data_IF_655750857934
#
_entry.id   IF_655750857934
#
_cell.length_a   1.000
_cell.length_b   1.000
_cell.length_c   1.000
_cell.angle_alpha   90.00
_cell.angle_beta   90.00
_cell.angle_gamma   90.00
#
_symmetry.space_group_name_H-M   'P 1'
#
loop_
_entity.id
_entity.type
_entity.pdbx_description
1 polymer ?
#
# COMPACT_ATOMS: atom_id res chain seq x y z
N UNK A 1 -17.62 -71.85 -17.15
CA UNK A 1 -18.22 -70.49 -17.48
C UNK A 1 -17.48 -69.57 -16.14
N UNK A 2 -17.57 -68.71 -17.36
CA UNK A 2 -16.82 -68.14 -16.67
C UNK A 2 -16.97 -66.45 -16.87
N UNK A 3 -17.61 -65.56 -16.02
CA UNK A 3 -18.36 -64.60 -16.11
C UNK A 3 -17.27 -63.42 -15.94
N UNK A 4 -17.04 -62.56 -16.72
CA UNK A 4 -16.22 -60.95 -17.01
C UNK A 4 -16.93 -60.16 -16.16
N UNK A 5 -16.42 -59.56 -15.29
CA UNK A 5 -17.25 -58.21 -15.08
C UNK A 5 -16.10 -57.19 -15.68
N UNK A 6 -16.85 -56.27 -16.34
CA UNK A 6 -16.51 -54.94 -16.76
C UNK A 6 -16.58 -54.04 -15.61
N UNK A 7 -15.49 -53.72 -15.51
CA UNK A 7 -14.72 -52.12 -14.53
C UNK A 7 -15.07 -50.84 -15.59
N UNK A 8 -16.45 -50.38 -15.07
CA UNK A 8 -16.71 -49.06 -15.56
C UNK A 8 -15.68 -48.05 -14.99
N UNK A 9 -14.68 -47.11 -16.14
CA UNK A 9 -13.64 -46.24 -15.51
C UNK A 9 -14.45 -44.72 -15.65
N UNK A 10 -14.57 -44.69 -13.72
CA UNK A 10 -14.56 -42.95 -13.43
C UNK A 10 -13.89 -41.85 -13.72
N UNK A 11 -14.30 -40.55 -14.65
CA UNK A 11 -13.83 -39.88 -14.93
C UNK A 11 -13.60 -38.58 -14.03
N UNK A 12 -12.38 -38.24 -13.66
CA UNK A 12 -12.18 -37.60 -12.46
C UNK A 12 -13.40 -35.65 -12.82
N UNK A 13 -13.80 -35.45 -12.36
CA UNK A 13 -14.40 -34.25 -12.03
C UNK A 13 -13.51 -32.61 -11.62
N UNK A 14 -13.47 -32.07 -12.76
CA UNK A 14 -12.23 -30.75 -12.69
C UNK A 14 -12.66 -30.31 -11.04
N UNK A 15 -11.62 -30.43 -10.54
CA UNK A 15 -11.44 -29.96 -8.95
C UNK A 15 -12.19 -27.99 -9.09
N UNK A 16 -12.94 -27.84 -8.45
CA UNK A 16 -13.35 -26.48 -7.92
C UNK A 16 -12.33 -25.92 -7.18
N UNK A 17 -11.61 -24.59 -7.87
CA UNK A 17 -11.22 -23.80 -7.58
C UNK A 17 -11.13 -23.47 -5.86
N UNK A 18 -10.24 -23.54 -4.92
CA UNK A 18 -10.40 -22.86 -3.43
C UNK A 18 -11.56 -21.68 -3.37
N UNK A 19 -12.25 -21.15 -3.36
CA UNK A 19 -12.60 -20.24 -2.60
C UNK A 19 -12.31 -19.80 -2.20
N UNK A 20 -11.98 -17.89 -1.73
CA UNK A 20 -11.85 -16.97 -0.92
C UNK A 20 -12.18 -17.08 -0.08
N UNK A 21 -11.24 -17.32 1.25
CA UNK A 21 -11.84 -17.77 2.87
C UNK A 21 -11.23 -16.20 3.40
N UNK A 22 -12.21 -15.20 3.54
CA UNK A 22 -11.79 -14.32 4.05
C UNK A 22 -12.65 -14.57 5.46
N UNK A 23 -11.44 -14.40 5.95
CA UNK A 23 -11.41 -14.73 7.82
C UNK A 23 -11.27 -13.78 9.02
N UNK A 24 -11.76 -12.71 8.27
CA UNK A 24 -11.88 -11.44 9.38
C UNK A 24 -13.04 -11.25 10.15
N UNK A 25 -12.79 -11.53 11.47
CA UNK A 25 -13.83 -11.45 12.32
C UNK A 25 -14.47 -9.54 12.51
N UNK A 26 -15.30 -9.52 11.95
CA UNK A 26 -15.73 -8.15 11.77
C UNK A 26 -16.35 -7.81 13.17
N UNK A 27 -15.69 -7.27 14.07
CA UNK A 27 -16.11 -6.37 15.55
C UNK A 27 -17.85 -5.62 14.79
N UNK A 28 -18.61 -5.98 15.80
CA UNK A 28 -19.67 -5.36 15.46
C UNK A 28 -20.01 -3.83 16.00
N UNK A 29 -18.50 -3.29 16.55
CA UNK A 29 -18.26 -1.85 16.70
C UNK A 29 -17.98 -1.29 15.61
N UNK A 30 -17.81 -1.63 14.25
CA UNK A 30 -17.46 -0.97 12.85
C UNK A 30 -18.36 -0.21 12.15
N UNK A 31 -19.94 -0.71 12.64
CA UNK A 31 -20.90 -0.70 11.87
C UNK A 31 -21.76 0.34 11.66
N UNK A 32 -20.99 1.89 12.49
CA UNK A 32 -21.76 2.86 13.06
C UNK A 32 -21.49 4.31 12.26
N UNK A 33 -20.27 4.40 12.13
CA UNK A 33 -19.51 5.74 11.54
C UNK A 33 -18.91 5.62 10.28
N UNK A 34 -18.60 6.69 9.36
CA UNK A 34 -17.52 6.86 8.52
C UNK A 34 -16.58 7.39 9.13
N UNK A 35 -15.23 6.90 9.06
CA UNK A 35 -13.93 7.57 9.81
C UNK A 35 -13.85 8.95 9.22
N UNK A 36 -13.23 9.64 9.85
CA UNK A 36 -13.41 11.10 9.66
C UNK A 36 -11.94 11.16 8.04
N UNK A 37 -12.04 11.79 7.17
CA UNK A 37 -11.50 12.07 6.37
C UNK A 37 -9.92 12.42 6.32
N UNK A 38 -8.79 11.29 5.98
CA UNK A 38 -7.08 11.86 6.09
C UNK A 38 -7.05 12.72 4.96
N UNK A 39 -7.55 12.03 3.63
CA UNK A 39 -7.58 12.86 2.23
C UNK A 39 -8.35 12.89 1.48
N UNK A 40 -8.20 13.16 0.37
CA UNK A 40 -9.30 12.89 -0.88
C UNK A 40 -8.91 13.38 -1.81
N UNK A 41 -8.95 12.49 -3.48
CA UNK A 41 -8.76 12.83 -4.42
C UNK A 41 -10.21 13.75 -5.54
N UNK A 42 -9.93 14.99 -5.76
CA UNK A 42 -11.83 15.35 -6.34
C UNK A 42 -11.10 15.24 -7.95
N UNK A 43 -12.00 14.32 -9.01
CA UNK A 43 -11.88 15.09 -10.17
C UNK A 43 -10.16 14.56 -10.68
N UNK A 44 -9.49 13.90 -10.23
CA UNK A 44 -7.71 13.91 -10.44
C UNK A 44 -7.82 13.06 -11.97
N UNK A 45 -7.17 14.13 -12.88
CA UNK A 45 -6.52 12.98 -14.14
C UNK A 45 -4.81 13.41 -13.73
N UNK A 46 -4.30 12.68 -14.65
CA UNK A 46 -3.04 12.64 -14.46
C UNK A 46 -1.93 12.13 -15.75
N UNK A 47 -1.39 13.21 -16.36
CA UNK A 47 -0.89 12.42 -17.49
C UNK A 47 0.42 12.68 -17.40
N UNK A 48 1.04 11.50 -18.60
CA UNK A 48 2.42 11.92 -19.19
C UNK A 48 2.84 12.08 -20.48
N UNK A 49 2.90 13.38 -20.29
CA UNK A 49 3.15 14.21 -22.21
C UNK A 49 1.37 13.73 -22.15
N UNK A 50 1.41 13.45 -23.53
CA UNK A 50 0.28 13.35 -24.06
C UNK A 50 -0.98 12.50 -23.58
N UNK A 51 -0.43 11.36 -23.13
CA UNK A 51 -1.48 9.77 -23.05
C UNK A 51 -1.85 10.36 -21.18
N UNK A 52 -3.30 10.33 -21.17
CA UNK A 52 -4.06 10.69 -19.91
C UNK A 52 -3.84 8.93 -19.08
N UNK A 53 -3.07 8.88 -18.41
CA UNK A 53 -3.50 7.74 -17.34
C UNK A 53 -4.03 7.46 -16.16
N UNK A 54 -4.68 8.91 -15.72
CA UNK A 54 -6.14 8.78 -14.52
C UNK A 54 -6.85 9.75 -14.76
N UNK A 55 -8.02 9.23 -14.77
CA UNK A 55 -9.49 10.15 -15.19
C UNK A 55 -10.48 10.35 -14.52
N UNK A 56 -10.15 11.41 -14.05
CA UNK A 56 -11.67 12.15 -12.79
C UNK A 56 -11.61 11.32 -12.28
N UNK A 57 -10.59 10.45 -11.19
CA UNK A 57 -10.59 9.71 -9.80
C UNK A 57 -10.74 10.71 -8.89
N UNK A 58 -12.10 10.37 -8.29
CA UNK A 58 -12.44 11.16 -6.93
C UNK A 58 -12.63 9.90 -5.96
N UNK A 59 -11.60 10.16 -5.25
CA UNK A 59 -12.13 8.80 -3.82
C UNK A 59 -11.08 9.25 -2.53
N UNK A 60 -12.18 9.21 -1.32
CA UNK A 60 -12.03 9.69 0.05
C UNK A 60 -11.04 8.33 0.51
N UNK A 61 -9.84 8.90 1.46
CA UNK A 61 -9.25 8.65 2.37
C UNK A 61 -9.13 8.50 3.57
N UNK A 62 -9.65 7.85 4.10
CA UNK A 62 -9.70 7.54 5.87
C UNK A 62 -8.94 7.31 6.39
N UNK A 63 -9.07 8.27 7.65
CA UNK A 63 -7.90 8.23 8.84
C UNK A 63 -7.66 6.98 9.52
N UNK A 64 -6.36 6.41 9.63
CA UNK A 64 -5.93 5.04 10.05
C UNK A 64 -6.76 4.13 9.87
N UNK A 65 -6.88 4.28 8.27
CA UNK A 65 -7.62 3.11 7.49
C UNK A 65 -6.24 2.92 6.36
N UNK A 66 -6.45 1.60 6.36
CA UNK A 66 -5.75 0.92 5.11
C UNK A 66 -6.67 0.54 3.94
N UNK A 67 -6.24 1.47 2.69
CA UNK A 67 -6.82 1.47 1.44
C UNK A 67 -6.58 0.69 0.43
N UNK A 68 -7.14 -0.31 0.36
CA UNK A 68 -6.53 -1.20 -0.90
C UNK A 68 -6.53 -0.43 -2.19
N UNK A 69 -6.04 -0.73 -3.37
CA UNK A 69 -5.99 -0.07 -4.66
C UNK A 69 -5.98 -1.51 -5.70
N UNK A 70 -6.62 -2.37 -6.09
CA UNK A 70 -6.53 -3.07 -7.27
C UNK A 70 -7.08 -2.95 -8.60
N UNK A 71 -6.66 -3.55 -9.43
CA UNK A 71 -7.08 -3.71 -10.81
C UNK A 71 -6.07 -4.59 -11.72
N UNK A 72 -6.17 -4.52 -13.01
CA UNK A 72 -5.22 -5.34 -13.71
C UNK A 72 -3.88 -4.48 -13.72
N UNK A 73 -2.79 -5.13 -14.41
CA UNK A 73 -1.26 -4.57 -13.94
C UNK A 73 -2.08 -3.32 -15.75
N UNK A 74 -0.85 -1.85 -15.36
CA UNK A 74 -0.89 -0.90 -15.99
C UNK A 74 -2.21 0.02 -16.16
N UNK A 75 -3.47 -0.69 -15.01
CA UNK A 75 -4.86 0.21 -15.16
C UNK A 75 -4.56 1.82 -14.89
N UNK A 76 -3.42 1.74 -14.08
CA UNK A 76 -2.64 2.97 -13.09
C UNK A 76 -2.80 3.37 -11.68
N UNK A 77 -3.03 2.22 -10.91
CA UNK A 77 -2.83 2.15 -9.51
C UNK A 77 -1.49 2.88 -8.97
N UNK A 78 -0.73 2.59 -9.47
CA UNK A 78 0.68 2.97 -8.64
C UNK A 78 0.90 4.35 -9.71
N UNK A 79 0.04 4.87 -10.38
CA UNK A 79 0.00 6.49 -10.73
C UNK A 79 -0.21 7.20 -10.18
N UNK A 80 -1.95 6.77 -9.82
CA UNK A 80 -2.81 7.45 -8.51
C UNK A 80 -2.20 7.24 -7.27
N UNK A 81 -1.37 6.48 -6.55
CA UNK A 81 -0.96 6.78 -5.34
C UNK A 81 0.24 7.19 -5.43
N UNK A 82 0.91 7.41 -6.45
CA UNK A 82 2.41 8.49 -6.56
C UNK A 82 2.39 9.59 -6.94
N UNK A 83 0.50 10.20 -6.96
CA UNK A 83 0.30 11.48 -6.98
C UNK A 83 -0.06 12.06 -6.05
N UNK A 84 0.06 11.15 -4.65
CA UNK A 84 -0.32 11.96 -3.15
C UNK A 84 0.63 12.22 -2.52
N UNK A 85 1.94 12.00 -3.27
CA UNK A 85 3.07 12.38 -2.84
C UNK A 85 3.99 12.94 -3.69
N UNK A 86 3.37 13.40 -4.65
CA UNK A 86 4.42 14.08 -5.92
C UNK A 86 5.54 13.53 -6.85
N UNK A 87 5.35 12.45 -6.27
CA UNK A 87 6.83 11.62 -7.05
C UNK A 87 7.17 11.79 -8.54
N UNK A 88 5.59 11.99 -9.40
CA UNK A 88 6.03 12.61 -10.71
C UNK A 88 6.54 14.17 -11.21
N UNK A 89 6.67 14.82 -10.17
CA UNK A 89 7.20 16.30 -10.08
C UNK A 89 8.47 15.84 -10.48
N UNK A 90 9.54 14.67 -10.55
CA UNK A 90 10.77 14.63 -10.88
C UNK A 90 11.14 14.01 -12.11
N UNK A 91 9.90 14.13 -12.69
CA UNK A 91 10.03 14.05 -14.05
C UNK A 91 8.87 15.29 -15.42
N UNK A 92 9.66 15.73 -16.05
CA UNK A 92 9.34 16.81 -16.79
C UNK A 92 7.96 15.95 -17.61
N UNK A 93 7.48 17.11 -18.01
CA UNK A 93 5.99 16.82 -18.30
C UNK A 93 5.12 15.92 -18.13
N UNK A 94 4.98 16.00 -17.26
CA UNK A 94 3.64 15.38 -16.05
C UNK A 94 2.60 16.20 -15.61
N UNK A 95 1.88 16.18 -15.65
CA UNK A 95 0.70 16.88 -15.65
C UNK A 95 -0.89 16.60 -14.78
N UNK A 96 -0.72 17.10 -13.47
CA UNK A 96 -2.11 16.74 -12.71
C UNK A 96 -3.56 18.05 -13.28
N UNK A 97 -4.62 17.64 -13.20
CA UNK A 97 -5.46 18.05 -13.12
C UNK A 97 -6.84 17.77 -12.17
N UNK A 98 -7.32 18.40 -11.09
CA UNK A 98 -8.02 18.50 -10.20
C UNK A 98 -7.36 18.63 -9.14
N UNK A 99 -7.50 17.85 -8.02
CA UNK A 99 -7.13 18.21 -6.50
C UNK A 99 -6.75 17.11 -5.89
N UNK A 100 -6.08 16.91 -5.26
CA UNK A 100 -5.72 16.06 -3.47
C UNK A 100 -5.28 16.74 -2.33
N UNK A 101 -6.45 16.96 -1.11
CA UNK A 101 -7.17 17.83 -0.38
C UNK A 101 -6.66 16.88 0.62
N UNK A 102 -5.78 17.28 1.81
CA UNK A 102 -5.18 16.73 2.90
C UNK A 102 -5.61 17.26 4.28
N UNK A 103 -6.26 16.78 4.86
CA UNK A 103 -6.83 17.33 6.39
C UNK A 103 -6.16 17.25 7.67
N UNK A 104 -6.42 17.46 8.71
CA UNK A 104 -7.47 18.31 8.65
C UNK A 104 -7.45 20.32 7.90
N UNK A 105 -6.67 20.29 8.05
CA UNK A 105 -5.78 21.95 7.18
C UNK A 105 -6.32 22.08 6.22
N UNK A 106 -6.85 21.46 5.53
CA UNK A 106 -7.78 21.18 4.01
C UNK A 106 -6.60 21.74 3.01
N UNK A 107 -5.36 21.16 2.81
CA UNK A 107 -3.93 21.29 2.06
C UNK A 107 -4.39 20.94 1.06
N UNK A 108 -4.44 21.53 -0.53
CA UNK A 108 -4.37 20.80 -2.18
C UNK A 108 -2.71 20.46 -2.37
N UNK A 109 -2.38 19.37 -2.30
CA UNK A 109 -1.12 18.92 -2.22
C UNK A 109 -1.08 19.23 -3.48
N UNK A 110 -1.58 19.47 -4.47
CA UNK A 110 -1.16 19.62 -5.62
C UNK A 110 -0.68 21.06 -6.19
N UNK A 111 -1.49 22.04 -5.26
CA UNK A 111 -0.97 23.63 -5.92
C UNK A 111 0.20 23.76 -6.15
N UNK A 112 -0.01 24.78 -6.89
CA UNK A 112 1.84 25.40 -6.90
C UNK A 112 2.71 26.43 -6.01
N UNK A 113 2.27 26.50 -4.85
CA UNK A 113 2.49 27.48 -3.80
C UNK A 113 2.81 26.31 -2.52
N UNK A 114 2.25 24.86 -2.78
CA UNK A 114 3.00 23.87 -1.78
C UNK A 114 3.86 23.15 -2.14
N UNK A 115 5.56 23.20 -1.70
CA UNK A 115 6.40 22.80 -1.69
C UNK A 115 6.61 21.19 -1.45
N UNK A 116 6.97 20.82 -2.74
CA UNK A 116 6.87 18.64 -3.10
C UNK A 116 7.96 18.15 -2.02
N UNK A 117 8.70 19.06 -1.28
CA UNK A 117 9.58 17.98 -0.31
C UNK A 117 8.60 17.93 0.79
N UNK A 118 7.67 19.08 1.28
CA UNK A 118 7.05 18.97 2.69
C UNK A 118 5.91 18.06 2.45
N UNK A 119 4.94 17.78 1.29
CA UNK A 119 4.76 17.40 0.65
C UNK A 119 4.97 15.01 1.26
N UNK A 120 6.37 15.15 0.65
CA UNK A 120 6.87 13.65 0.92
C UNK A 120 7.39 13.85 2.38
N UNK A 121 7.37 14.60 3.12
CA UNK A 121 7.61 14.73 4.39
C UNK A 121 6.30 13.97 5.15
N UNK A 122 5.18 14.77 4.82
CA UNK A 122 3.70 14.43 5.56
C UNK A 122 3.04 12.70 4.80
N UNK A 123 3.75 12.25 3.56
CA UNK A 123 3.01 11.49 2.39
C UNK A 123 4.59 10.76 2.28
N UNK A 124 4.93 9.64 3.08
CA UNK A 124 6.11 8.69 2.85
C UNK A 124 5.72 7.84 1.91
N UNK A 125 6.51 6.82 1.28
CA UNK A 125 6.44 5.54 -0.03
C UNK A 125 7.57 5.03 0.74
N UNK A 126 6.92 3.45 0.67
CA UNK A 126 7.59 1.96 0.23
C UNK A 126 7.18 1.50 -0.82
N UNK A 127 8.31 1.58 -1.67
CA UNK A 127 8.47 1.10 -3.28
C UNK A 127 8.41 -1.01 -3.12
N UNK A 128 8.09 -1.20 -4.57
CA UNK A 128 7.77 -2.72 -4.53
C UNK A 128 9.17 -3.29 -4.67
N UNK A 129 10.34 -2.87 -4.60
CA UNK A 129 11.91 -3.32 -4.64
C UNK A 129 12.24 -2.69 -3.28
N UNK A 130 12.59 -3.05 -2.17
CA UNK A 130 13.26 -2.47 -1.02
C UNK A 130 14.98 -1.67 -1.62
N UNK A 131 15.05 -0.80 -1.42
CA UNK A 131 15.55 0.53 -1.89
C UNK A 131 16.33 1.07 -0.91
N UNK A 132 17.10 0.29 0.14
CA UNK A 132 17.91 1.01 1.14
C UNK A 132 18.94 1.63 0.63
N UNK A 133 19.66 2.93 1.21
CA UNK A 133 20.66 3.69 0.87
C UNK A 133 21.88 2.88 0.84
N UNK A 134 22.97 3.40 -0.33
CA UNK A 134 24.55 2.42 0.50
C UNK A 134 24.48 3.21 1.58
N UNK A 135 24.02 2.80 2.58
CA UNK A 135 24.81 3.64 4.00
C UNK A 135 24.46 2.11 5.22
N UNK A 136 25.02 2.54 6.47
CA UNK A 136 24.69 1.67 7.51
C UNK A 136 23.01 1.85 7.73
N UNK A 137 22.40 0.81 8.38
CA UNK A 137 21.29 0.45 8.94
C UNK A 137 20.39 1.81 9.50
N UNK A 138 21.77 2.37 10.52
CA UNK A 138 20.87 3.27 11.41
C UNK A 138 21.28 4.42 10.28
N UNK A 139 22.07 5.16 9.37
CA UNK A 139 21.99 6.22 8.32
C UNK A 139 21.05 5.81 7.70
N UNK A 140 20.16 5.09 7.48
CA UNK A 140 19.36 4.55 6.08
C UNK A 140 18.20 5.35 7.28
N UNK A 141 17.99 5.12 8.34
CA UNK A 141 16.45 5.31 9.35
C UNK A 141 16.56 7.05 9.61
N UNK A 142 18.15 7.22 10.03
CA UNK A 142 18.29 8.92 10.55
C UNK A 142 18.52 9.71 9.19
N UNK A 143 18.42 9.11 7.85
CA UNK A 143 18.73 10.31 6.98
C UNK A 143 17.75 11.35 6.64
N UNK A 144 16.31 10.61 6.94
CA UNK A 144 15.24 11.67 6.58
C UNK A 144 15.36 13.12 8.22
N UNK A 145 15.36 12.60 9.38
CA UNK A 145 15.86 13.44 9.89
C UNK A 145 16.80 14.05 10.39
N UNK A 146 17.80 13.78 9.87
CA UNK A 146 18.86 14.91 9.23
C UNK A 146 18.55 16.14 8.32
N UNK A 147 18.11 15.80 7.06
CA UNK A 147 17.30 16.90 6.06
C UNK A 147 16.75 17.46 6.82
N UNK A 148 15.80 17.43 7.83
CA UNK A 148 14.74 18.32 8.74
C UNK A 148 15.46 18.38 10.08
N UNK A 149 17.00 18.98 9.61
CA UNK A 149 17.66 19.48 10.62
C UNK A 149 17.99 18.93 12.19
N UNK A 150 17.40 17.43 12.24
CA UNK A 150 18.11 16.85 13.80
C UNK A 150 19.23 17.03 13.93
N UNK A 151 20.14 17.46 14.73
CA UNK A 151 20.91 17.41 14.65
C UNK A 151 21.85 16.51 16.32
N UNK A 152 20.88 16.73 17.25
CA UNK A 152 20.99 15.92 18.40
C UNK A 152 21.28 14.75 18.12
N UNK A 153 22.25 14.25 19.01
CA UNK A 153 22.53 12.67 19.01
C UNK A 153 21.71 11.99 19.40
N UNK A 154 21.20 11.94 20.95
CA UNK A 154 20.73 11.30 21.51
C UNK A 154 18.93 11.22 21.13
N UNK A 155 18.64 12.65 20.31
CA UNK A 155 16.96 12.61 20.07
C UNK A 155 16.93 11.44 18.08
N UNK A 156 17.99 11.41 18.07
CA UNK A 156 18.60 10.69 16.44
C UNK A 156 18.08 9.72 17.03
N UNK A 157 19.24 8.81 17.86
CA UNK A 157 19.28 7.52 18.72
C UNK A 157 17.89 7.33 19.33
N UNK A 158 16.91 7.66 19.79
CA UNK A 158 15.69 7.53 20.27
C UNK A 158 14.96 7.12 19.21
N UNK A 159 15.18 7.60 18.30
CA UNK A 159 14.27 8.18 17.07
C UNK A 159 14.46 7.09 15.96
N UNK A 160 15.72 6.69 16.04
CA UNK A 160 16.17 5.27 15.10
C UNK A 160 15.33 3.96 15.64
N UNK A 161 15.81 3.89 16.95
CA UNK A 161 15.39 2.64 17.71
C UNK A 161 13.96 2.86 17.50
N UNK A 162 13.27 4.03 18.14
CA UNK A 162 11.79 4.03 17.84
C UNK A 162 11.02 3.06 16.42
N UNK A 163 11.69 4.13 15.27
CA UNK A 163 11.30 3.62 13.91
C UNK A 163 11.76 1.94 13.44
N UNK A 164 12.88 1.05 13.91
CA UNK A 164 13.23 0.06 13.73
C UNK A 164 12.07 -1.02 14.45
N UNK A 165 12.07 -0.63 16.15
CA UNK A 165 10.92 -1.31 16.68
C UNK A 165 9.79 -0.77 16.08
N UNK A 166 8.95 0.23 15.62
CA UNK A 166 7.86 0.20 14.72
C UNK A 166 7.65 -0.64 13.62
N UNK A 167 9.24 -0.97 12.51
CA UNK A 167 8.98 -1.72 11.93
C UNK A 167 9.53 -3.33 11.79
N UNK A 168 9.33 -3.71 13.49
CA UNK A 168 9.59 -5.12 13.78
C UNK A 168 10.85 -5.43 13.29
N UNK A 169 11.80 -4.48 13.44
CA UNK A 169 13.31 -5.31 12.84
C UNK A 169 14.50 -5.18 14.22
N UNK A 170 14.11 -4.32 15.15
CA UNK A 170 14.81 -3.93 16.01
C UNK A 170 15.60 -4.92 16.40
N UNK A 171 15.25 -5.69 17.25
CA UNK A 171 15.88 -6.95 17.48
C UNK A 171 16.25 -7.89 16.74
N UNK A 172 16.82 -7.76 15.48
CA UNK A 172 17.05 -8.43 14.37
C UNK A 172 18.78 -7.40 14.35
N UNK A 173 18.50 -6.21 14.29
CA UNK A 173 19.45 -5.53 13.85
C UNK A 173 20.04 -4.55 15.19
N UNK A 174 19.97 -4.24 16.60
CA UNK A 174 20.24 -3.45 17.17
C UNK A 174 21.94 -3.58 17.89
N UNK A 175 22.45 -4.87 17.42
CA UNK A 175 23.73 -5.24 17.89
C UNK A 175 24.74 -4.49 16.50
N UNK A 176 24.32 -4.68 15.20
CA UNK A 176 24.99 -4.46 13.62
C UNK A 176 24.48 -2.97 13.32
N UNK A 177 23.86 -1.58 13.60
CA UNK A 177 23.16 -1.56 13.15
C UNK A 177 24.07 -0.13 12.23
N UNK A 178 25.65 -0.25 12.41
CA UNK A 178 26.50 -0.14 11.43
C UNK A 178 26.74 -0.46 10.10
N UNK A 179 26.49 -1.72 9.95
CA UNK A 179 26.60 -2.26 9.05
C UNK A 179 25.36 -1.64 7.69
N UNK A 180 26.32 -1.78 6.50
CA UNK A 180 25.63 -1.94 5.79
C UNK A 180 23.68 -2.23 5.35
N UNK A 181 22.90 -1.35 5.34
CA UNK A 181 21.38 -1.93 4.94
C UNK A 181 21.06 -2.87 3.76
N UNK A 182 21.98 -2.89 2.82
CA UNK A 182 22.28 -3.90 1.27
C UNK A 182 22.58 -5.21 1.91
N UNK A 183 23.07 -4.95 2.90
CA UNK A 183 23.60 -6.67 3.67
C UNK A 183 22.70 -7.11 3.93
N UNK A 184 21.25 -6.84 4.32
CA UNK A 184 20.73 -7.43 4.95
C UNK A 184 19.40 -8.52 4.24
N UNK A 185 18.59 -9.34 4.28
CA UNK A 185 17.98 -10.10 3.84
C UNK A 185 16.57 -9.18 3.02
N UNK A 186 16.23 -9.70 2.13
CA UNK A 186 15.05 -8.95 1.20
C UNK A 186 14.10 -8.51 2.04
N UNK A 187 13.70 -9.04 3.04
CA UNK A 187 12.66 -8.46 3.63
C UNK A 187 12.61 -7.65 4.98
N UNK A 188 14.16 -8.07 5.29
CA UNK A 188 14.87 -6.85 6.51
C UNK A 188 14.96 -5.29 5.91
N UNK A 189 15.18 -6.05 4.54
CA UNK A 189 15.90 -4.23 4.04
C UNK A 189 13.91 -3.77 3.56
N UNK A 190 13.22 -4.69 3.44
CA UNK A 190 11.77 -4.00 3.40
C UNK A 190 11.51 -3.27 4.47
N UNK A 191 11.63 -3.91 5.41
CA UNK A 191 11.12 -3.42 6.91
C UNK A 191 12.25 -2.10 7.61
N UNK A 192 13.29 -2.35 7.00
CA UNK A 192 14.58 -1.13 7.15
C UNK A 192 13.82 0.14 6.08
N UNK A 193 13.01 0.08 5.00
CA UNK A 193 12.56 0.95 4.25
C UNK A 193 11.51 1.43 4.69
N UNK A 194 10.79 0.68 5.55
CA UNK A 194 9.09 1.01 6.16
C UNK A 194 9.90 1.44 7.58
N UNK A 195 11.33 0.94 8.43
CA UNK A 195 11.60 2.21 9.45
C UNK A 195 12.08 3.56 8.99
N UNK A 196 12.26 3.23 7.76
CA UNK A 196 13.13 4.75 7.07
C UNK A 196 11.99 6.31 6.78
N UNK A 197 10.67 5.11 6.62
CA UNK A 197 9.59 6.33 6.61
C UNK A 197 9.26 6.41 7.41
N UNK A 198 8.71 6.08 8.65
CA UNK A 198 8.21 5.56 10.25
C UNK A 198 9.12 7.19 10.38
N UNK A 199 10.17 7.56 10.77
CA UNK A 199 11.31 7.96 11.19
C UNK A 199 10.76 9.72 11.06
N UNK A 200 9.89 9.94 9.64
CA UNK A 200 9.82 11.37 9.59
C UNK A 200 8.32 11.22 10.28
N UNK A 201 8.09 10.66 10.67
CA UNK A 201 6.52 10.50 11.49
C UNK A 201 5.63 11.23 10.38
N UNK A 202 5.45 9.93 8.91
CA UNK A 202 4.37 10.45 8.21
C UNK A 202 2.52 10.35 8.84
N UNK A 203 1.68 11.68 7.85
CA UNK A 203 0.38 11.04 8.27
C UNK A 203 -0.28 10.31 7.15
N UNK A 204 0.54 10.15 6.24
CA UNK A 204 0.38 8.62 5.28
C UNK A 204 1.18 8.15 4.74
N UNK A 205 1.01 6.44 4.50
CA UNK A 205 2.16 5.65 3.94
C UNK A 205 1.60 4.77 2.74
N UNK A 206 2.31 5.34 1.68
CA UNK A 206 2.22 4.74 0.43
C UNK A 206 2.62 3.54 0.12
N UNK A 207 2.21 2.32 -0.09
CA UNK A 207 2.81 1.07 -0.09
C UNK A 207 2.57 0.64 -1.62
N UNK A 208 3.49 0.31 -2.57
CA UNK A 208 3.36 0.00 -4.28
C UNK A 208 4.08 -1.34 -4.19
N UNK A 209 3.19 -2.18 -4.06
CA UNK A 209 2.96 -3.44 -3.94
C UNK A 209 4.56 -4.30 -3.44
N UNK A 210 3.82 -4.06 -1.80
CA UNK A 210 5.40 -4.19 -0.97
C UNK A 210 6.08 -5.55 -0.79
N UNK A 211 5.05 -6.20 -1.13
CA UNK A 211 5.74 -7.61 -0.94
C UNK A 211 5.78 -8.56 -2.07
N UNK A 212 5.49 -8.20 -3.22
CA UNK A 212 5.36 -8.38 -4.71
C UNK A 212 6.98 -9.07 -4.79
N UNK A 213 8.31 -8.89 -3.98
CA UNK A 213 9.60 -9.55 -4.34
C UNK A 213 10.05 -10.36 -3.20
N UNK A 214 9.37 -10.67 -1.98
CA UNK A 214 9.62 -11.03 -0.80
C UNK A 214 8.69 -12.65 -1.17
N UNK A 215 9.63 -13.73 -0.60
CA UNK A 215 8.58 -14.91 0.23
C UNK A 215 7.59 -15.18 1.31
N UNK A 216 7.35 -16.00 1.53
CA UNK A 216 5.56 -15.89 1.85
C UNK A 216 5.83 -15.44 3.59
N UNK A 217 7.03 -16.60 3.82
CA UNK A 217 7.03 -15.83 5.79
C UNK A 217 7.39 -14.32 5.58
N UNK A 218 8.13 -13.63 5.00
CA UNK A 218 8.95 -11.81 4.96
C UNK A 218 7.20 -11.38 4.70
N UNK A 219 6.49 -11.95 3.53
CA UNK A 219 5.09 -11.55 3.22
C UNK A 219 3.93 -11.31 3.75
N UNK A 220 4.45 -12.42 5.43
CA UNK A 220 3.29 -12.47 6.45
C UNK A 220 3.56 -11.62 7.51
N UNK A 221 4.61 -11.37 7.64
CA UNK A 221 5.80 -10.41 8.68
C UNK A 221 5.32 -8.57 8.18
N UNK A 222 5.14 -8.87 6.88
CA UNK A 222 4.52 -7.18 6.30
C UNK A 222 3.54 -6.89 6.34
N UNK A 223 2.63 -7.95 6.57
CA UNK A 223 0.92 -7.97 6.31
C UNK A 223 0.67 -7.42 7.96
N UNK A 224 1.44 -8.09 8.76
CA UNK A 224 0.79 -8.07 10.29
C UNK A 224 1.25 -6.64 10.49
N UNK A 225 2.83 -6.40 10.11
CA UNK A 225 3.42 -4.74 10.54
C UNK A 225 2.06 -4.02 9.78
N UNK A 226 1.77 -4.21 8.58
CA UNK A 226 0.57 -2.98 7.80
C UNK A 226 -1.04 -2.80 8.88
N UNK A 227 -1.17 -4.36 9.30
CA UNK A 227 -2.48 -4.27 10.18
C UNK A 227 -2.08 -3.68 11.59
N UNK A 228 -0.61 -3.48 12.13
CA UNK A 228 -0.31 -2.63 12.92
C UNK A 228 0.33 -1.39 13.07
N UNK A 229 0.57 -1.09 12.26
CA UNK A 229 0.57 0.90 11.29
C UNK A 229 -0.18 0.94 11.15
N UNK A 230 -1.62 1.00 10.52
CA UNK A 230 -2.48 1.80 10.15
C UNK A 230 -3.66 2.33 12.03
N UNK A 231 -2.91 1.44 13.32
CA UNK A 231 -3.27 2.61 14.19
C UNK A 231 -2.90 3.42 14.22
N UNK A 232 -2.15 4.08 13.99
CA UNK A 232 -0.22 5.34 14.12
C UNK A 232 -0.49 5.95 12.82
N UNK A 233 -1.12 5.47 11.92
CA UNK A 233 -0.42 6.33 10.45
C UNK A 233 -1.82 5.99 9.25
N UNK A 234 -2.19 7.00 8.20
CA UNK A 234 -3.19 6.21 7.09
C UNK A 234 -2.45 5.78 6.46
N UNK A 235 -3.43 4.23 5.65
CA UNK A 235 -2.32 3.44 4.83
C UNK A 235 -3.21 4.03 3.51
N UNK A 236 -1.83 3.86 2.26
CA UNK A 236 -2.71 3.40 0.73
C UNK A 236 -1.80 2.24 0.12
N UNK A 237 -2.38 1.13 0.27
CA UNK A 237 -1.56 0.07 -0.59
C UNK A 237 -1.89 -0.66 -1.90
N UNK A 238 -0.99 -0.57 -3.39
CA UNK A 238 -1.23 -0.91 -4.23
C UNK A 238 -0.90 -2.42 -4.11
N UNK A 239 -1.70 -3.59 -4.34
CA UNK A 239 -1.11 -4.85 -4.36
C UNK A 239 -2.31 -5.62 -5.54
N UNK A 240 -1.78 -6.59 -6.64
CA UNK A 240 -2.24 -7.30 -7.41
C UNK A 240 -2.78 -8.93 -6.40
N UNK A 241 -2.24 -9.13 -5.52
CA UNK A 241 -2.86 -10.03 -4.57
C UNK A 241 -3.68 -10.20 -3.55
N UNK A 242 -5.27 -10.21 -4.62
CA UNK A 242 -6.39 -9.96 -3.93
C UNK A 242 -6.71 -10.64 -2.29
N UNK A 243 -6.04 -11.76 -2.12
CA UNK A 243 -6.22 -12.37 -0.78
C UNK A 243 -5.11 -11.10 0.49
N UNK A 244 -4.52 -10.98 -0.30
CA UNK A 244 -3.50 -9.76 0.60
C UNK A 244 -4.47 -8.55 1.00
N UNK A 245 -4.95 -7.87 -0.58
CA UNK A 245 -6.02 -7.22 -0.40
C UNK A 245 -7.24 -7.12 1.14
N UNK A 246 -7.80 -8.54 0.58
CA UNK A 246 -8.63 -8.84 1.44
C UNK A 246 -8.27 -9.01 3.20
N UNK A 247 -7.37 -9.45 3.23
CA UNK A 247 -6.78 -9.34 4.82
C UNK A 247 -6.41 -8.31 5.15
N UNK A 248 -5.40 -7.17 4.73
CA UNK A 248 -4.63 -6.37 5.30
C UNK A 248 -5.94 -5.24 5.52
N UNK A 249 -6.33 -5.07 4.35
CA UNK A 249 -7.57 -3.60 4.04
C UNK A 249 -8.60 -3.66 4.69
N UNK A 250 -9.12 -1.86 4.96
CA UNK A 250 -10.30 -2.16 5.70
C UNK A 250 -11.71 -0.76 4.21
N UNK A 251 -10.76 -0.73 3.20
CA UNK A 251 -11.47 -0.27 2.05
C UNK A 251 -10.79 -0.72 0.87
N UNK A 252 -11.62 -0.46 -0.14
CA UNK A 252 -10.95 -1.50 -1.35
C UNK A 252 -11.59 -0.28 -2.57
N UNK A 253 -10.70 -0.13 -3.46
CA UNK A 253 -11.12 0.57 -4.49
C UNK A 253 -10.51 -0.40 -6.42
N UNK A 254 -11.08 -0.74 -6.92
CA UNK A 254 -11.14 -1.16 -7.74
C UNK A 254 -10.81 -0.04 -9.10
N UNK A 255 -9.77 -0.13 -9.48
CA UNK A 255 -9.48 0.60 -10.89
C UNK A 255 -9.03 -0.19 -12.19
N UNK A 256 -9.80 0.52 -13.17
CA UNK A 256 -9.70 0.03 -14.20
C UNK A 256 -9.26 1.17 -15.67
N UNK A 257 -8.25 0.87 -16.37
CA UNK A 257 -8.00 1.51 -17.90
C UNK A 257 -8.01 3.49 -17.38
N UNK A 258 -7.43 3.67 -16.18
CA UNK A 258 -6.66 4.95 -15.58
C UNK A 258 -8.78 5.36 -14.43
N UNK A 259 -9.56 4.41 -14.40
CA UNK A 259 -10.69 4.84 -14.17
C UNK A 259 -10.91 4.65 -12.58
N UNK A 260 -11.63 4.95 -11.81
CA UNK A 260 -12.26 4.03 -10.02
C UNK A 260 -13.72 3.76 -10.76
N UNK A 261 -13.61 2.49 -10.77
CA UNK A 261 -14.83 1.93 -11.21
C UNK A 261 -15.50 1.78 -9.84
N UNK A 262 -15.02 0.86 -8.94
CA UNK A 262 -15.60 0.74 -7.63
C UNK A 262 -14.70 1.12 -6.15
N UNK A 263 -15.66 1.65 -5.37
CA UNK A 263 -14.76 1.85 -3.71
C UNK A 263 -16.19 1.18 -2.59
N UNK A 264 -15.68 1.07 -1.47
CA UNK A 264 -16.12 0.52 -0.84
C UNK A 264 -15.11 -0.08 0.00
N UNK A 265 -16.30 -0.83 1.31
CA UNK A 265 -15.45 -1.69 2.22
C UNK A 265 -14.78 -3.01 1.80
N UNK A 266 -13.65 -3.23 1.91
CA UNK A 266 -13.57 -4.30 1.64
C UNK A 266 -14.06 -5.57 1.41
N UNK A 267 -15.03 -5.86 2.34
CA UNK A 267 -15.62 -6.55 2.25
C UNK A 267 -17.21 -7.02 1.81
N UNK A 268 -17.46 -6.00 1.81
CA UNK A 268 -18.36 -5.20 0.42
C UNK A 268 -18.00 -5.70 -0.58
N UNK A 269 -16.53 -5.24 -0.97
CA UNK A 269 -15.88 -5.51 -2.46
C UNK A 269 -16.22 -6.88 -2.84
N UNK A 270 -15.69 -7.92 -1.56
CA UNK A 270 -14.92 -8.88 -1.89
C UNK A 270 -16.56 -9.89 -1.91
N UNK A 271 -17.18 -9.65 -1.23
CA UNK A 271 -18.32 -10.73 -0.86
C UNK A 271 -19.36 -10.31 -1.98
N UNK A 272 -19.79 -8.84 -1.96
CA UNK A 272 -21.07 -8.68 -2.64
C UNK A 272 -21.05 -7.22 -3.51
N UNK A 273 -19.95 -7.26 -4.13
CA UNK A 273 -19.97 -5.92 -5.32
C UNK A 273 -20.80 -5.36 -6.03
N UNK A 274 -21.01 -3.96 -5.91
CA UNK A 274 -22.19 -3.44 -7.11
C UNK A 274 -22.21 -3.48 -7.96
N UNK A 275 -20.33 -3.39 -8.78
CA UNK A 275 -20.64 -3.60 -10.38
C UNK A 275 -20.37 -4.84 -10.79
N UNK A 276 -20.71 -5.18 -11.78
CA UNK A 276 -20.36 -6.66 -12.60
C UNK A 276 -19.15 -6.43 -12.85
N UNK A 277 -18.53 -5.44 -13.36
CA UNK A 277 -17.15 -5.63 -13.58
C UNK A 277 -15.99 -5.92 -12.52
N UNK A 278 -16.36 -5.40 -11.16
CA UNK A 278 -15.83 -5.60 -10.28
C UNK A 278 -15.68 -7.11 -9.76
N UNK A 279 -17.01 -7.46 -10.12
CA UNK A 279 -17.06 -9.06 -9.48
C UNK A 279 -16.61 -9.96 -10.58
N UNK A 280 -16.87 -9.48 -11.76
CA UNK A 280 -15.65 -10.26 -13.12
C UNK A 280 -14.44 -10.28 -12.89
N UNK A 281 -13.57 -9.06 -12.23
CA UNK A 281 -12.00 -9.07 -12.01
C UNK A 281 -12.23 -9.84 -10.95
N UNK A 282 -12.75 -9.86 -9.54
CA UNK A 282 -12.64 -10.52 -8.24
C UNK A 282 -12.66 -12.35 -8.82
N UNK A 283 -13.45 -12.60 -9.68
CA UNK A 283 -13.84 -14.08 -9.60
C UNK A 283 -12.74 -15.14 -10.44
N UNK A 284 -12.25 -13.71 -10.92
CA UNK A 284 -11.00 -14.12 -12.21
C UNK A 284 -11.72 -14.63 -13.54
N UNK A 285 -13.21 -14.03 -14.11
CA UNK A 285 -14.00 -13.91 -14.77
C UNK A 285 -13.32 -13.00 -16.27
N UNK A 286 -12.50 -11.76 -15.20
CA UNK A 286 -11.76 -10.92 -16.36
C UNK A 286 -11.25 -11.59 -17.41
N UNK A 287 -11.54 -11.13 -19.21
CA UNK A 287 -10.85 -11.74 -20.63
C UNK A 287 -11.68 -11.19 -21.49
#
# INVERSE_FOLDING_TARGET
MVTTMEAHADTPTRGAKPGLVVTRAVSNADLGEVPPLKAESRNLSFHYGSFNALKNVSMPVYDRRVTALIGPSGCGKSTFLRCFNRMHDLYPGNRYDGEIILHPDNTNLLARDVDPIEVRMRISMVFQKPNPFPKSIYENVAYGLRVRGMTDKRALDDKVEESLRGAALWDEVKDRLREVGSNLSGGQQQRLCIARALATDPEIMLFDEPTSALDPIATASIEELITELKTRVTILIVTHNMQQAARVSDYTAYMYIGELVEFDRTDTIFLKPRKKETEDYITGRFG
#
